data_IF_514104935378
#
_entry.id   IF_514104935378
#
_cell.length_a   1.000
_cell.length_b   1.000
_cell.length_c   1.000
_cell.angle_alpha   90.00
_cell.angle_beta   90.00
_cell.angle_gamma   90.00
#
_symmetry.space_group_name_H-M   'P 1'
#
loop_
_entity.id
_entity.type
_entity.pdbx_description
1 polymer ?
#
# COMPACT_ATOMS: atom_id res chain seq x y z
N UNK A 1 -18.42 -10.78 -4.29
CA UNK A 1 -17.45 -9.28 -4.92
C UNK A 1 -17.13 -8.88 -3.83
N UNK A 2 -17.82 -8.39 -2.87
CA UNK A 2 -16.98 -7.65 -1.66
C UNK A 2 -15.78 -8.41 -0.55
N UNK A 3 -16.40 -9.47 -0.45
CA UNK A 3 -15.44 -9.89 0.28
C UNK A 3 -13.91 -10.76 -0.50
N UNK A 4 -14.13 -10.62 -1.44
CA UNK A 4 -12.85 -11.00 -2.52
C UNK A 4 -11.97 -9.42 -2.62
N UNK A 5 -12.83 -8.67 -2.81
CA UNK A 5 -12.12 -7.03 -2.95
C UNK A 5 -11.80 -6.47 -1.41
N UNK A 6 -11.94 -7.04 -0.80
CA UNK A 6 -11.92 -6.84 1.01
C UNK A 6 -10.10 -7.94 0.97
N UNK A 7 -10.03 -8.76 0.86
CA UNK A 7 -9.35 -9.89 1.02
C UNK A 7 -7.92 -8.83 0.04
N UNK A 8 -8.16 -8.61 -1.17
CA UNK A 8 -7.22 -7.52 -2.22
C UNK A 8 -6.45 -6.66 -1.15
N UNK A 9 -7.38 -6.06 -0.64
CA UNK A 9 -7.37 -4.60 0.37
C UNK A 9 -6.55 -4.76 1.68
N UNK A 10 -6.95 -6.07 2.50
CA UNK A 10 -6.08 -6.50 3.06
C UNK A 10 -4.39 -7.10 3.01
N UNK A 11 -4.34 -7.87 1.77
CA UNK A 11 -3.28 -8.40 1.42
C UNK A 11 -2.05 -6.84 0.71
N UNK A 12 -2.73 -5.72 0.43
CA UNK A 12 -1.82 -4.66 -0.41
C UNK A 12 -1.55 -3.72 0.92
N UNK A 13 -2.60 -3.75 1.94
CA UNK A 13 -2.53 -2.74 3.10
C UNK A 13 -1.44 -3.68 4.30
N UNK A 14 -1.25 -5.17 4.02
CA UNK A 14 -0.25 -5.48 4.93
C UNK A 14 0.94 -5.47 4.06
N UNK A 15 1.42 -5.37 2.65
CA UNK A 15 2.48 -5.28 2.09
C UNK A 15 3.01 -3.62 2.20
N UNK A 16 2.20 -2.69 2.47
CA UNK A 16 2.52 -1.15 3.09
C UNK A 16 2.86 -1.35 4.12
N UNK A 17 2.21 -2.26 5.03
CA UNK A 17 3.14 -2.22 6.94
C UNK A 17 4.39 -3.12 6.31
N UNK A 18 4.49 -4.23 5.88
CA UNK A 18 5.64 -5.07 6.37
C UNK A 18 6.85 -4.62 5.10
N UNK A 19 6.48 -4.18 4.28
CA UNK A 19 7.58 -4.36 2.85
C UNK A 19 7.13 -3.21 1.94
N UNK A 20 6.72 -1.92 2.23
CA UNK A 20 6.35 -0.71 1.37
C UNK A 20 7.39 -0.26 0.00
N UNK A 21 8.40 -0.74 0.23
CA UNK A 21 9.31 -0.95 -1.07
C UNK A 21 8.70 -1.65 -1.89
N UNK A 22 7.81 -2.48 -1.91
CA UNK A 22 7.56 -3.59 -3.30
C UNK A 22 6.50 -3.02 -3.29
N UNK A 23 5.42 -2.14 -3.25
CA UNK A 23 4.61 -1.24 -3.98
C UNK A 23 5.01 -0.15 -4.69
N UNK A 24 6.50 0.38 -4.21
CA UNK A 24 7.12 1.19 -4.99
C UNK A 24 8.23 0.56 -6.00
N UNK A 25 8.08 -0.53 -5.93
CA UNK A 25 9.28 -1.24 -7.11
C UNK A 25 7.88 -1.64 -8.32
N UNK A 26 6.45 -1.89 -7.80
CA UNK A 26 5.86 -1.93 -8.87
C UNK A 26 5.14 -0.73 -9.39
N UNK A 27 4.93 0.66 -9.04
CA UNK A 27 4.77 1.81 -9.38
C UNK A 27 5.93 2.51 -9.54
N UNK A 28 7.44 1.88 -9.50
CA UNK A 28 8.13 2.60 -10.27
C UNK A 28 7.67 2.20 -11.73
N UNK A 29 7.54 0.60 -11.84
CA UNK A 29 7.77 0.32 -13.31
C UNK A 29 6.62 0.63 -13.76
N UNK A 30 5.25 1.02 -13.23
CA UNK A 30 4.14 2.12 -14.09
C UNK A 30 4.67 3.21 -14.70
N UNK A 31 5.28 3.65 -13.55
CA UNK A 31 6.26 5.00 -14.13
C UNK A 31 6.85 5.50 -15.15
N UNK A 32 7.70 4.34 -15.53
CA UNK A 32 8.07 4.23 -16.42
C UNK A 32 7.60 5.00 -17.81
N UNK A 33 8.36 5.76 -18.77
CA UNK A 33 8.05 6.27 -20.17
C UNK A 33 6.98 7.98 -19.87
N UNK A 34 6.27 7.77 -18.21
CA UNK A 34 5.46 9.22 -18.14
C UNK A 34 6.25 10.21 -16.92
N UNK A 35 6.93 10.04 -16.08
CA UNK A 35 8.09 10.36 -15.33
C UNK A 35 9.56 10.21 -15.59
N UNK A 36 9.98 11.81 -15.69
CA UNK A 36 11.37 11.75 -16.23
C UNK A 36 12.37 11.12 -15.40
N UNK A 37 12.09 10.91 -14.09
CA UNK A 37 13.05 10.30 -13.22
C UNK A 37 12.17 9.43 -11.77
N UNK A 38 12.15 8.34 -12.61
CA UNK A 38 10.73 7.82 -11.60
C UNK A 38 11.65 7.29 -10.67
N UNK A 39 13.22 7.02 -10.09
CA UNK A 39 13.97 6.80 -8.80
C UNK A 39 14.07 7.84 -8.19
N UNK A 40 14.04 9.24 -8.84
CA UNK A 40 14.06 10.26 -7.68
C UNK A 40 12.79 10.54 -6.90
N UNK A 41 11.78 9.98 -7.27
CA UNK A 41 10.14 9.20 -6.32
C UNK A 41 10.22 8.58 -5.78
N UNK A 42 11.37 7.70 -5.07
CA UNK A 42 11.60 6.79 -3.94
C UNK A 42 10.97 7.82 -2.97
N UNK A 43 10.51 7.40 -1.95
CA UNK A 43 10.09 7.87 -0.67
C UNK A 43 11.39 7.64 0.20
N UNK A 44 11.80 8.54 0.71
CA UNK A 44 12.55 8.27 1.93
C UNK A 44 12.63 7.69 2.86
N UNK A 45 13.50 7.20 3.92
CA UNK A 45 13.34 6.23 4.87
C UNK A 45 12.07 6.75 6.35
N UNK A 46 11.91 7.63 6.10
CA UNK A 46 11.13 8.83 6.64
C UNK A 46 9.34 8.55 5.98
N UNK A 47 9.47 8.46 4.96
CA UNK A 47 8.68 8.13 3.57
C UNK A 47 7.75 6.82 3.86
N UNK A 48 8.89 5.74 4.16
CA UNK A 48 8.47 4.36 4.01
C UNK A 48 8.05 4.36 5.62
N UNK A 49 8.41 5.35 6.52
CA UNK A 49 7.68 4.93 8.15
C UNK A 49 6.53 5.20 7.94
N UNK A 50 6.06 6.90 7.32
CA UNK A 50 5.14 7.16 7.38
C UNK A 50 3.93 6.20 6.24
N UNK A 51 4.28 5.87 5.28
CA UNK A 51 3.41 4.75 4.61
C UNK A 51 3.16 3.73 5.55
N UNK A 52 4.02 2.95 6.49
CA UNK A 52 3.92 2.04 7.14
C UNK A 52 2.68 2.70 7.94
N UNK A 53 3.08 3.41 8.70
CA UNK A 53 1.55 4.25 9.93
C UNK A 53 0.30 4.29 9.18
N UNK A 54 0.44 4.77 7.81
CA UNK A 54 -1.01 4.99 7.30
C UNK A 54 -1.37 3.62 7.18
N UNK A 55 -0.52 2.53 6.44
CA UNK A 55 -1.14 0.93 6.18
C UNK A 55 -1.29 0.51 7.54
N UNK A 56 -1.03 0.89 8.73
CA UNK A 56 -1.82 -0.09 9.99
C UNK A 56 -3.26 0.36 10.47
N UNK A 57 -3.04 2.31 10.16
CA UNK A 57 -4.53 2.35 10.13
C UNK A 57 -5.45 1.94 9.36
N UNK A 58 -5.23 2.00 7.78
CA UNK A 58 -5.80 1.33 7.16
C UNK A 58 -6.28 0.06 7.32
N UNK A 59 -5.26 -0.87 8.03
CA UNK A 59 -5.88 -2.29 7.82
C UNK A 59 -6.79 -2.23 9.01
N UNK A 60 -6.55 -1.75 9.88
CA UNK A 60 -7.58 -1.79 11.23
C UNK A 60 -8.85 -1.09 10.71
N UNK A 61 -9.38 -0.10 10.39
CA UNK A 61 -10.80 0.12 9.10
C UNK A 61 -11.13 -0.70 8.33
N UNK A 62 -10.03 -1.19 7.36
CA UNK A 62 -10.53 -2.83 6.59
C UNK A 62 -10.54 -3.83 7.29
N UNK A 63 -10.31 -4.15 8.14
CA UNK A 63 -10.74 -5.20 9.07
C UNK A 63 -11.90 -4.96 10.07
N UNK A 64 -12.25 -3.47 10.31
CA UNK A 64 -13.02 -3.65 11.10
C UNK A 64 -14.72 -3.22 10.19
N UNK A 65 -14.39 -2.91 8.88
CA UNK A 65 -15.33 -2.88 7.65
C UNK A 65 -15.60 -4.35 7.55
N UNK A 66 -14.76 -5.24 7.19
CA UNK A 66 -14.89 -6.59 6.89
C UNK A 66 -16.18 -7.12 8.07
N UNK A 67 -15.32 -7.38 8.98
CA UNK A 67 -16.48 -8.09 10.29
C UNK A 67 -17.31 -7.46 10.57
N UNK A 68 -17.87 -5.92 10.07
CA UNK A 68 -19.07 -5.37 10.74
C UNK A 68 -20.01 -5.54 9.19
N UNK A 69 -19.54 -6.09 7.46
CA UNK A 69 -20.24 -6.17 6.81
C UNK A 69 -20.39 -7.93 6.48
N UNK A 70 -19.97 -8.66 7.06
CA UNK A 70 -19.83 -10.40 6.88
C UNK A 70 -20.95 -10.58 7.72
#
# INVERSE_FOLDING_TARGET
MFIAVMCLMLAMGLVQVVRPQLLWAVNRRLQRGWVKDPAGTEPTSRGYAVQRGTGVVFLVVAVWILVTNL
#
